data_IF_384743990120
#
_entry.id   IF_384743990120
#
_cell.length_a   1.000
_cell.length_b   1.000
_cell.length_c   1.000
_cell.angle_alpha   90.00
_cell.angle_beta   90.00
_cell.angle_gamma   90.00
#
_symmetry.space_group_name_H-M   'P 1'
#
loop_
_entity.id
_entity.type
_entity.pdbx_description
1 polymer ?
#
# COMPACT_ATOMS: atom_id res chain seq x y z
N UNK A 1 15.42 -52.35 -0.03
CA UNK A 1 16.08 -51.21 -0.28
C UNK A 1 15.11 -50.36 -1.42
N UNK A 2 13.98 -49.50 0.20
CA UNK A 2 12.95 -48.48 -0.62
C UNK A 2 13.29 -47.12 -0.59
N UNK A 3 12.84 -46.29 -1.52
CA UNK A 3 13.22 -45.31 -1.51
C UNK A 3 12.31 -43.98 -1.27
N UNK A 4 12.68 -42.98 -0.83
CA UNK A 4 11.42 -42.36 0.37
C UNK A 4 10.85 -41.19 -0.64
N UNK A 5 9.28 -41.46 -0.49
CA UNK A 5 8.54 -40.55 -1.24
C UNK A 5 8.70 -38.94 -1.13
N UNK A 6 8.60 -38.70 -2.76
CA UNK A 6 8.42 -37.03 -2.55
C UNK A 6 7.08 -36.77 -2.07
N UNK A 7 6.94 -35.80 -0.97
CA UNK A 7 5.58 -34.99 -1.19
C UNK A 7 6.07 -34.27 -1.56
N UNK A 8 4.44 -33.98 -2.86
CA UNK A 8 4.09 -33.22 -3.62
C UNK A 8 3.16 -31.77 -2.59
N UNK A 9 4.23 -30.78 -2.87
CA UNK A 9 3.27 -29.52 -1.92
C UNK A 9 2.51 -29.33 -3.01
N UNK A 10 0.90 -29.55 -2.79
CA UNK A 10 -0.27 -29.03 -3.59
C UNK A 10 -0.31 -27.48 -3.73
N UNK A 11 0.30 -26.52 -4.61
CA UNK A 11 0.32 -25.59 -4.67
C UNK A 11 -1.26 -24.76 -5.30
N UNK A 12 -2.25 -24.84 -3.99
CA UNK A 12 -3.42 -24.46 -3.85
C UNK A 12 -3.56 -23.47 -3.97
N UNK A 13 -3.84 -22.32 -4.93
CA UNK A 13 -4.27 -20.97 -4.67
C UNK A 13 -5.23 -20.66 -3.36
N UNK A 14 -4.69 -19.58 -2.43
CA UNK A 14 -4.63 -19.55 -1.23
C UNK A 14 -6.85 -18.99 -1.69
N UNK A 15 -7.34 -19.02 -0.27
CA UNK A 15 -8.46 -18.27 -0.38
C UNK A 15 -8.63 -16.58 -1.09
N UNK A 16 -9.73 -16.03 -1.69
CA UNK A 16 -9.53 -14.82 -1.40
C UNK A 16 -9.28 -14.10 -0.07
N UNK A 17 -8.04 -12.77 -0.39
CA UNK A 17 -7.73 -12.78 1.12
C UNK A 17 -7.34 -13.49 2.45
N UNK A 18 -6.59 -14.61 2.10
CA UNK A 18 -5.70 -15.23 2.83
C UNK A 18 -4.40 -14.55 2.96
N UNK A 19 -4.29 -14.94 4.00
CA UNK A 19 -2.42 -14.18 4.42
C UNK A 19 -2.17 -15.23 5.40
N UNK A 20 -0.74 -15.56 5.17
CA UNK A 20 0.04 -16.29 5.87
C UNK A 20 -0.60 -16.23 7.20
N UNK A 21 -0.39 -17.42 8.19
CA UNK A 21 -0.29 -16.80 9.47
C UNK A 21 1.21 -16.16 10.47
N UNK A 22 2.14 -16.03 9.77
CA UNK A 22 2.74 -15.85 10.39
C UNK A 22 3.24 -14.31 10.35
N UNK A 23 2.65 -13.73 9.50
CA UNK A 23 2.25 -12.64 9.38
C UNK A 23 1.83 -11.71 8.32
N UNK A 24 1.06 -10.60 8.21
CA UNK A 24 0.02 -10.14 6.85
C UNK A 24 0.98 -9.89 6.22
N UNK A 25 2.21 -9.45 6.18
CA UNK A 25 3.43 -8.95 5.44
C UNK A 25 4.71 -9.31 5.44
N UNK A 26 5.84 -9.46 5.19
CA UNK A 26 7.04 -9.46 5.13
C UNK A 26 7.83 -8.41 6.27
N UNK A 27 7.89 -9.11 7.65
CA UNK A 27 8.31 -8.36 8.88
C UNK A 27 7.18 -8.06 9.42
N UNK A 28 6.04 -7.81 9.23
CA UNK A 28 5.33 -8.13 10.38
C UNK A 28 4.67 -9.19 11.14
N UNK A 29 4.05 -8.55 12.37
CA UNK A 29 4.02 -9.73 13.26
C UNK A 29 2.62 -9.81 13.95
N UNK A 30 2.05 -10.81 14.73
CA UNK A 30 0.59 -10.34 15.43
C UNK A 30 1.02 -10.15 16.44
N UNK A 31 0.14 -9.42 17.44
CA UNK A 31 0.25 -9.09 18.55
C UNK A 31 -0.65 -9.87 19.12
N UNK A 32 -0.53 -10.32 20.38
CA UNK A 32 -0.92 -11.51 21.11
C UNK A 32 -1.64 -10.25 22.22
N UNK A 33 -1.47 -9.11 22.77
CA UNK A 33 -1.69 -8.51 23.50
C UNK A 33 -2.51 -7.52 23.49
N UNK A 34 -3.11 -6.45 23.91
CA UNK A 34 -3.53 -5.43 23.35
C UNK A 34 -3.22 -4.81 22.39
N UNK A 35 -4.65 -4.20 21.77
CA UNK A 35 -4.19 -3.43 20.48
C UNK A 35 -3.40 -2.06 20.89
N UNK A 36 -2.14 -1.86 19.88
CA UNK A 36 -1.41 -0.41 20.13
C UNK A 36 -2.12 0.07 19.23
N UNK A 37 -2.06 1.81 19.52
CA UNK A 37 -2.45 3.10 19.20
C UNK A 37 -1.53 3.21 17.82
N UNK A 38 -2.24 3.18 16.20
CA UNK A 38 -1.94 3.54 15.29
C UNK A 38 -1.14 4.27 15.06
N UNK A 39 0.24 4.69 14.67
CA UNK A 39 1.08 5.64 14.30
C UNK A 39 0.37 6.36 12.84
N UNK A 40 -0.23 7.52 12.78
CA UNK A 40 -0.10 8.87 11.84
C UNK A 40 0.93 8.36 10.55
N UNK A 41 0.06 7.94 9.51
CA UNK A 41 0.74 8.39 8.44
C UNK A 41 -0.05 8.72 6.84
N UNK A 42 0.88 8.95 6.08
CA UNK A 42 0.51 9.82 4.66
C UNK A 42 1.04 8.62 3.50
N UNK A 43 0.50 8.84 2.49
CA UNK A 43 1.34 7.81 0.69
C UNK A 43 0.34 8.51 0.20
N UNK A 44 1.29 8.90 -1.04
CA UNK A 44 0.98 9.07 -1.85
C UNK A 44 0.65 8.05 -3.45
N UNK A 45 -0.32 8.03 -3.70
CA UNK A 45 -0.73 7.13 -5.32
C UNK A 45 -0.42 8.36 -6.24
N UNK A 46 0.84 8.37 -6.91
CA UNK A 46 1.41 9.39 -8.06
C UNK A 46 1.48 9.05 -9.10
N UNK A 47 0.39 9.81 -9.87
CA UNK A 47 0.01 9.16 -11.34
C UNK A 47 -0.10 9.71 -12.65
N UNK A 48 0.57 9.37 -13.46
CA UNK A 48 0.69 9.89 -14.70
C UNK A 48 0.06 8.89 -15.96
N UNK A 49 -0.28 9.06 -17.09
CA UNK A 49 -1.04 9.09 -18.50
C UNK A 49 -1.52 9.89 -18.66
N UNK A 50 -2.81 9.35 -19.94
CA UNK A 50 -3.14 10.55 -20.56
C UNK A 50 -4.78 9.98 -20.97
N UNK A 51 -5.55 10.16 -21.86
CA UNK A 51 -7.05 9.66 -21.48
C UNK A 51 -7.61 8.85 -21.82
N UNK A 52 -6.86 7.54 -21.84
CA UNK A 52 -7.11 6.20 -22.02
C UNK A 52 -5.76 5.32 -21.19
N UNK A 53 -4.73 5.68 -20.32
CA UNK A 53 -3.88 5.48 -20.21
C UNK A 53 -3.48 5.91 -18.59
N UNK A 54 -3.69 4.93 -17.76
CA UNK A 54 -3.40 5.20 -16.11
C UNK A 54 -1.90 4.37 -15.83
N UNK A 55 -1.43 5.54 -15.47
CA UNK A 55 -0.23 4.71 -14.52
C UNK A 55 0.33 5.27 -13.21
N UNK A 56 0.65 3.94 -12.32
CA UNK A 56 0.97 4.63 -10.82
C UNK A 56 2.24 4.10 -10.60
N UNK A 57 3.30 5.46 -9.74
CA UNK A 57 4.24 5.10 -9.24
C UNK A 57 4.30 3.98 -8.09
N UNK A 58 4.71 3.26 -8.10
CA UNK A 58 5.15 2.00 -7.09
C UNK A 58 6.98 2.18 -6.82
N UNK A 59 7.28 2.27 -5.37
CA UNK A 59 8.95 2.37 -4.97
C UNK A 59 8.81 0.86 -4.00
N UNK A 60 9.96 0.43 -4.39
CA UNK A 60 10.76 -1.27 -3.64
C UNK A 60 11.35 -0.70 -2.45
N UNK A 61 11.49 -1.06 -1.24
CA UNK A 61 11.45 -0.34 0.01
C UNK A 61 12.68 -1.24 0.60
N UNK A 62 14.19 -0.93 0.67
CA UNK A 62 15.16 -1.47 1.21
C UNK A 62 14.81 -2.98 1.86
N UNK A 63 15.77 -3.92 1.48
CA UNK A 63 15.44 -5.03 1.90
C UNK A 63 15.77 -5.44 3.32
N UNK A 64 17.30 -4.24 3.92
CA UNK A 64 17.60 -4.26 5.06
C UNK A 64 16.18 -3.18 5.91
N UNK A 65 15.22 -2.99 5.37
CA UNK A 65 14.07 -1.81 6.31
C UNK A 65 13.58 -3.18 7.45
N UNK A 66 13.61 -2.63 8.45
CA UNK A 66 12.82 -4.28 9.80
C UNK A 66 11.72 -4.40 9.29
N UNK A 67 10.63 -3.55 8.70
CA UNK A 67 8.96 -3.33 8.55
C UNK A 67 8.96 -3.10 6.67
N UNK A 68 8.24 -4.32 6.03
CA UNK A 68 8.04 -4.21 4.75
C UNK A 68 9.12 -4.43 3.80
N UNK A 69 10.56 -5.15 4.47
CA UNK A 69 11.96 -4.78 3.09
C UNK A 69 11.26 -5.67 2.03
N UNK A 70 12.30 -5.03 1.20
CA UNK A 70 11.50 -5.50 -0.31
C UNK A 70 10.31 -5.60 -0.81
N UNK A 71 9.71 -4.90 -0.07
CA UNK A 71 8.07 -5.31 -0.72
C UNK A 71 7.99 -3.43 -1.31
N UNK A 72 7.25 -3.87 -2.80
CA UNK A 72 7.07 -2.43 -3.33
C UNK A 72 5.28 -2.06 -2.83
N UNK A 73 5.76 -0.57 -2.57
CA UNK A 73 4.44 -0.04 -1.96
C UNK A 73 4.30 1.49 -2.68
N UNK A 74 3.32 2.25 -2.53
CA UNK A 74 3.50 3.59 -2.69
C UNK A 74 4.19 4.32 -1.97
N UNK A 75 4.55 5.51 -2.36
CA UNK A 75 5.88 6.61 -1.43
C UNK A 75 4.80 6.61 -0.69
N UNK A 76 5.41 7.01 1.00
CA UNK A 76 4.92 7.34 2.00
C UNK A 76 5.35 7.10 3.21
N UNK A 77 5.39 7.58 4.85
CA UNK A 77 6.02 7.15 5.66
C UNK A 77 5.13 8.26 6.65
N UNK A 78 5.28 8.39 8.26
CA UNK A 78 4.56 9.08 9.26
C UNK A 78 4.86 9.94 9.01
N UNK A 79 3.87 10.62 9.91
CA UNK A 79 3.34 11.85 10.17
C UNK A 79 4.54 12.67 11.12
N UNK A 80 5.14 13.34 11.14
CA UNK A 80 6.46 14.05 11.71
C UNK A 80 5.90 14.99 12.42
N UNK A 81 6.44 14.88 14.11
CA UNK A 81 5.90 15.87 15.37
C UNK A 81 5.93 17.62 14.81
N UNK A 82 6.57 17.93 13.95
CA UNK A 82 6.42 18.85 13.15
C UNK A 82 6.08 19.42 12.10
N UNK A 83 5.02 18.64 11.56
CA UNK A 83 3.72 18.82 10.50
C UNK A 83 2.29 19.13 11.19
N UNK A 84 1.93 19.34 12.17
CA UNK A 84 1.10 19.80 12.92
C UNK A 84 0.09 18.02 13.18
N UNK A 85 -0.77 18.96 13.26
CA UNK A 85 -2.17 17.77 13.57
C UNK A 85 -3.27 17.60 12.50
N UNK A 86 -3.59 16.91 12.35
CA UNK A 86 -5.40 16.64 11.06
C UNK A 86 -4.72 16.44 10.08
N UNK A 87 -5.61 16.81 9.09
CA UNK A 87 -5.70 16.38 7.46
C UNK A 87 -4.47 17.05 6.76
N UNK A 88 -4.18 18.12 7.33
CA UNK A 88 -3.09 19.33 7.42
C UNK A 88 -1.73 18.49 7.31
N UNK A 89 -1.33 17.84 8.50
CA UNK A 89 0.28 17.18 9.25
C UNK A 89 -0.09 15.73 8.04
N UNK A 90 -1.20 14.83 7.48
CA UNK A 90 -1.22 14.50 6.41
C UNK A 90 -0.97 14.32 5.39
N UNK A 91 -1.29 15.70 4.82
CA UNK A 91 -0.78 16.25 3.22
C UNK A 91 0.78 16.45 3.21
N UNK A 92 1.01 17.48 4.86
CA UNK A 92 2.74 17.37 4.78
C UNK A 92 3.42 16.39 4.65
N UNK A 93 3.13 15.23 5.16
CA UNK A 93 3.29 14.42 5.07
C UNK A 93 3.91 13.61 3.92
N UNK A 94 2.64 13.52 3.08
CA UNK A 94 2.78 12.97 1.55
C UNK A 94 3.83 13.58 0.99
N UNK A 95 3.44 15.42 1.39
CA UNK A 95 4.32 16.04 0.18
C UNK A 95 6.13 15.53 0.43
N UNK A 96 6.06 15.34 1.82
CA UNK A 96 7.95 15.19 2.33
C UNK A 96 8.14 14.18 1.66
N UNK A 97 7.29 12.98 1.99
CA UNK A 97 7.77 12.23 1.78
C UNK A 97 8.07 11.75 -0.06
N UNK A 98 7.12 11.85 -0.69
CA UNK A 98 7.16 11.82 -1.88
C UNK A 98 8.30 12.59 -2.43
N UNK A 99 9.16 13.51 -1.97
CA UNK A 99 10.32 14.07 -2.35
C UNK A 99 11.20 13.16 -1.88
N UNK A 100 11.39 12.97 -0.51
CA UNK A 100 12.81 11.84 0.08
C UNK A 100 12.64 10.70 -0.71
N UNK A 101 11.40 9.89 -1.15
CA UNK A 101 11.65 8.70 -1.60
C UNK A 101 12.08 8.75 -3.11
N UNK A 102 11.49 9.47 -3.80
CA UNK A 102 10.48 9.69 -5.41
C UNK A 102 11.13 10.58 -6.02
N UNK A 103 11.79 11.85 -4.93
CA UNK A 103 12.45 12.93 -5.52
C UNK A 103 11.66 14.06 -6.70
N UNK A 104 9.82 13.32 -6.20
CA UNK A 104 9.16 14.74 -6.61
C UNK A 104 8.71 15.66 -6.53
N UNK A 105 8.69 16.89 -6.54
CA UNK A 105 8.33 17.85 -6.00
C UNK A 105 6.62 18.32 -6.60
N UNK A 106 5.72 18.34 -5.73
CA UNK A 106 4.52 18.71 -5.54
C UNK A 106 4.24 20.25 -5.45
N UNK A 107 3.60 21.02 -6.25
CA UNK A 107 3.41 22.51 -5.57
C UNK A 107 3.19 22.72 -4.64
N UNK A 108 2.66 21.86 -3.41
CA UNK A 108 2.03 21.51 -2.19
C UNK A 108 0.79 21.12 -1.92
N UNK A 109 0.62 20.81 -0.86
CA UNK A 109 -0.51 19.96 -0.07
C UNK A 109 -1.78 20.07 -0.74
N UNK A 110 -2.31 21.08 -1.72
CA UNK A 110 -3.35 21.58 -2.54
C UNK A 110 -3.68 20.48 -3.52
N UNK A 111 -2.06 20.61 -4.13
CA UNK A 111 -2.14 18.99 -5.45
C UNK A 111 -2.83 17.96 -4.71
N UNK A 112 -3.00 17.53 -3.64
CA UNK A 112 -3.04 16.09 -3.43
C UNK A 112 -5.03 15.53 -3.49
N UNK A 113 -5.30 15.33 -3.83
CA UNK A 113 -6.80 15.22 -3.35
C UNK A 113 -6.94 13.52 -2.94
N UNK A 114 -7.49 13.57 -1.18
CA UNK A 114 -7.66 12.49 -0.55
C UNK A 114 -8.53 11.15 -0.88
N UNK A 115 -8.43 9.87 -0.76
CA UNK A 115 -8.47 8.96 -1.85
C UNK A 115 -9.00 7.86 -0.92
N UNK A 116 -8.48 7.52 0.15
CA UNK A 116 -8.79 6.56 0.85
C UNK A 116 -7.79 6.61 2.52
N UNK A 117 -8.38 5.99 3.26
CA UNK A 117 -7.62 5.77 5.24
C UNK A 117 -7.63 4.57 5.11
N UNK A 118 -6.67 3.73 5.30
CA UNK A 118 -6.55 2.53 6.14
C UNK A 118 -5.95 2.48 7.71
N UNK A 119 -6.60 1.68 8.50
CA UNK A 119 -5.71 1.59 9.83
C UNK A 119 -5.44 0.02 9.76
N UNK A 120 -4.00 0.05 10.37
CA UNK A 120 -3.88 -1.37 10.66
C UNK A 120 -4.70 -2.23 11.64
N UNK A 121 -4.86 -3.41 11.04
CA UNK A 121 -5.91 -4.16 12.14
C UNK A 121 -5.29 -3.93 13.18
N UNK A 122 -6.13 -4.04 14.18
CA UNK A 122 -6.14 -4.18 15.99
C UNK A 122 -4.88 -5.74 16.34
N UNK A 123 -4.75 -6.70 16.10
CA UNK A 123 -4.07 -7.62 16.17
C UNK A 123 -2.66 -8.00 15.47
N UNK A 124 -2.47 -6.42 14.79
CA UNK A 124 -1.15 -6.17 14.02
C UNK A 124 -0.29 -5.46 15.27
N UNK A 125 0.92 -5.73 15.39
CA UNK A 125 2.24 -5.54 16.37
C UNK A 125 2.00 -3.42 16.13
N UNK A 126 2.43 -3.83 14.84
CA UNK A 126 3.32 -2.30 14.15
C UNK A 126 1.31 -2.04 13.65
N UNK A 127 1.45 -0.66 14.02
CA UNK A 127 0.38 -0.57 13.06
C UNK A 127 -0.08 0.71 13.01
N UNK A 128 -0.69 1.64 11.80
CA UNK A 128 -0.02 2.61 10.68
C UNK A 128 -1.95 2.98 10.79
N UNK A 129 -2.15 4.42 10.83
CA UNK A 129 -3.52 5.28 10.02
C UNK A 129 -3.21 5.89 9.09
N UNK A 130 -3.21 5.22 8.27
CA UNK A 130 -2.77 6.14 6.69
C UNK A 130 -3.89 6.71 5.79
N UNK A 131 -3.11 7.63 5.44
CA UNK A 131 -4.49 8.42 4.41
C UNK A 131 -3.58 8.55 3.50
N UNK A 132 -4.25 8.06 2.24
CA UNK A 132 -3.89 8.00 1.01
C UNK A 132 -4.22 8.96 0.21
N UNK A 133 -3.07 9.73 -0.72
CA UNK A 133 -3.60 10.51 -1.27
C UNK A 133 -3.52 10.36 -3.26
N UNK A 134 -3.98 10.76 -3.77
CA UNK A 134 -3.76 10.66 -5.15
C UNK A 134 -2.92 12.20 -5.91
N UNK A 135 -2.04 12.40 -6.52
CA UNK A 135 -1.49 13.40 -6.74
C UNK A 135 -0.91 12.85 -8.75
N UNK A 136 -0.94 13.80 -9.18
CA UNK A 136 -0.86 14.11 -10.75
C UNK A 136 0.99 14.07 -10.71
N UNK A 137 1.91 13.72 -11.66
CA UNK A 137 3.49 13.56 -11.69
C UNK A 137 3.22 14.97 -12.06
N UNK A 138 3.78 15.97 -12.20
CA UNK A 138 4.14 17.63 -12.21
C UNK A 138 4.94 17.01 -13.59
N UNK A 139 4.74 18.19 -14.47
CA UNK A 139 5.11 18.39 -16.10
C UNK A 139 7.05 18.35 -15.54
N UNK A 140 7.40 17.85 -16.42
CA UNK A 140 9.11 17.64 -16.66
C UNK A 140 9.72 17.01 -15.58
N UNK A 141 9.29 16.18 -14.57
CA UNK A 141 10.10 15.99 -13.54
C UNK A 141 9.69 14.00 -13.57
N UNK A 142 10.84 13.46 -13.71
CA UNK A 142 10.89 12.17 -13.62
C UNK A 142 11.55 11.52 -11.78
N UNK A 143 10.68 10.95 -11.50
CA UNK A 143 11.08 9.98 -10.49
C UNK A 143 12.41 9.57 -10.19
N UNK A 144 12.77 9.90 -9.13
CA UNK A 144 14.46 9.30 -8.59
C UNK A 144 14.16 8.37 -7.34
N UNK A 145 15.27 7.51 -7.26
CA UNK A 145 15.40 6.82 -5.80
C UNK A 145 16.53 7.40 -4.90
N UNK A 146 16.11 8.28 -3.89
CA UNK A 146 16.68 8.07 -2.70
C UNK A 146 18.45 6.96 -2.60
N UNK A 147 17.96 6.32 -2.45
CA UNK A 147 19.23 4.80 -2.81
C UNK A 147 19.37 4.32 -1.06
N UNK A 148 18.87 5.05 -0.50
CA UNK A 148 18.41 4.87 1.14
C UNK A 148 17.22 3.95 1.68
N UNK A 149 16.19 4.72 1.34
CA UNK A 149 14.72 3.64 2.01
C UNK A 149 14.67 2.99 0.92
N UNK A 150 14.25 3.45 -0.26
CA UNK A 150 14.16 2.98 -1.67
C UNK A 150 14.87 2.75 -2.49
N UNK A 151 15.03 1.84 -3.11
CA UNK A 151 16.10 1.12 -3.81
C UNK A 151 15.68 0.91 -5.24
N UNK A 152 14.73 0.89 -5.42
CA UNK A 152 14.12 0.70 -6.69
C UNK A 152 12.44 1.17 -7.17
N UNK A 153 12.41 1.79 -7.90
CA UNK A 153 10.89 2.45 -8.42
C UNK A 153 10.76 2.50 -9.90
N UNK A 154 8.93 1.96 -10.70
CA UNK A 154 8.80 1.54 -11.42
C UNK A 154 7.21 2.09 -11.52
N UNK A 155 6.79 2.22 -12.97
CA UNK A 155 5.95 2.84 -12.99
C UNK A 155 4.71 1.42 -13.65
N UNK A 156 3.60 1.03 -13.27
CA UNK A 156 2.75 0.42 -13.54
C UNK A 156 1.60 0.62 -13.75
N UNK A 157 0.81 -0.03 -14.62
CA UNK A 157 -0.94 -0.09 -14.83
C UNK A 157 -0.96 -0.73 -13.44
N UNK A 158 -2.33 -0.43 -13.25
CA UNK A 158 -3.01 -1.36 -12.37
C UNK A 158 -3.02 -2.82 -12.29
N UNK A 159 -3.83 -3.16 -13.39
CA UNK A 159 -3.08 -4.84 -13.92
C UNK A 159 -2.09 -5.19 -13.91
N UNK A 160 -0.57 -4.72 -14.67
CA UNK A 160 0.58 -5.21 -14.72
C UNK A 160 0.96 -5.09 -13.26
N UNK A 161 0.98 -4.63 -12.26
CA UNK A 161 1.32 -4.58 -11.04
C UNK A 161 0.38 -5.68 -10.25
N UNK A 162 -0.70 -6.33 -10.75
CA UNK A 162 -1.36 -7.22 -10.17
C UNK A 162 -0.80 -8.25 -10.26
N UNK A 163 -0.46 -8.43 -12.18
CA UNK A 163 0.32 -9.63 -12.74
C UNK A 163 1.48 -10.07 -11.89
N UNK A 164 2.50 -8.71 -11.63
CA UNK A 164 3.83 -8.92 -11.78
C UNK A 164 3.58 -9.28 -10.01
N UNK A 165 2.59 -9.04 -9.74
CA UNK A 165 2.85 -9.95 -7.55
C UNK A 165 2.32 -11.15 -8.02
N UNK A 166 1.08 -11.54 -8.97
CA UNK A 166 0.55 -13.18 -9.18
C UNK A 166 1.86 -13.98 -10.05
N UNK A 167 2.51 -13.43 -10.06
CA UNK A 167 3.85 -13.96 -11.25
C UNK A 167 5.47 -14.16 -10.39
N UNK A 168 5.04 -13.67 -8.90
CA UNK A 168 6.09 -13.57 -8.28
C UNK A 168 7.64 -12.76 -8.50
N UNK A 169 7.15 -11.02 -9.38
CA UNK A 169 8.21 -10.65 -10.01
C UNK A 169 8.19 -9.39 -8.66
N UNK A 170 7.12 -9.05 -8.44
CA UNK A 170 7.68 -8.11 -7.23
C UNK A 170 6.18 -8.47 -5.85
N UNK A 171 6.95 -8.02 -4.69
CA UNK A 171 5.89 -8.42 -3.58
C UNK A 171 5.39 -7.74 -3.31
N UNK A 172 3.98 -7.50 -3.20
CA UNK A 172 2.94 -6.35 -2.70
C UNK A 172 2.21 -6.49 -1.05
N UNK A 173 2.19 -5.94 -0.63
CA UNK A 173 1.29 -5.68 0.92
C UNK A 173 -0.28 -5.85 0.34
N UNK A 174 -0.97 -6.33 1.22
CA UNK A 174 -2.60 -6.71 1.36
C UNK A 174 -3.18 -5.14 0.88
N UNK A 175 -2.93 -3.91 1.80
CA UNK A 175 -3.54 -2.25 1.39
C UNK A 175 -3.36 -2.09 -0.15
N UNK A 176 -2.05 -1.97 -0.63
CA UNK A 176 -1.67 -2.03 -1.74
C UNK A 176 -2.32 -2.61 -2.67
N UNK A 177 -2.27 -4.04 -2.81
CA UNK A 177 -3.05 -4.74 -3.24
C UNK A 177 -4.85 -4.57 -4.05
N UNK A 178 -5.81 -4.01 -2.37
CA UNK A 178 -6.84 -3.58 -2.35
C UNK A 178 -6.80 -2.47 -3.49
N UNK A 179 -6.17 -1.35 -3.19
CA UNK A 179 -6.00 -0.37 -4.12
C UNK A 179 -5.87 -0.37 -5.66
N UNK A 180 -4.89 -1.23 -5.93
CA UNK A 180 -5.09 -1.64 -7.19
C UNK A 180 -5.83 -2.24 -7.68
N UNK A 181 -6.58 -2.77 -7.19
CA UNK A 181 -7.77 -3.64 -7.47
C UNK A 181 -8.87 -2.57 -7.95
N UNK A 182 -9.11 -1.75 -7.18
CA UNK A 182 -9.87 -0.66 -7.17
C UNK A 182 -9.75 0.43 -8.17
N UNK A 183 -8.08 0.49 -8.32
CA UNK A 183 -7.92 1.74 -9.38
C UNK A 183 -7.91 0.95 -10.77
N UNK A 184 -8.32 0.08 -11.11
CA UNK A 184 -7.93 -1.38 -12.04
C UNK A 184 -9.51 -0.61 -13.03
N UNK A 185 -10.62 -0.25 -12.07
CA UNK A 185 -11.79 0.35 -12.63
C UNK A 185 -11.83 1.31 -13.29
N UNK A 186 -10.85 2.12 -13.24
CA UNK A 186 -10.38 3.73 -13.78
C UNK A 186 -9.47 3.61 -15.59
N UNK A 187 -9.63 4.12 -16.50
CA UNK A 187 -9.10 3.92 -17.50
C UNK A 187 -8.71 5.53 -17.76
N UNK A 188 -9.13 7.11 -16.65
CA UNK A 188 -7.77 7.96 -16.85
C UNK A 188 -7.24 8.62 -15.51
N UNK A 189 -6.32 9.20 -15.54
CA UNK A 189 -6.41 10.00 -14.28
C UNK A 189 -7.33 10.86 -14.21
N UNK A 190 -7.70 11.63 -14.99
CA UNK A 190 -9.10 12.87 -14.53
C UNK A 190 -10.05 11.64 -14.51
N UNK A 191 -10.59 10.88 -14.61
CA UNK A 191 -11.97 10.09 -14.41
C UNK A 191 -12.06 9.83 -12.81
N UNK A 192 -10.46 9.06 -12.44
CA UNK A 192 -9.81 8.79 -10.99
C UNK A 192 -9.60 10.23 -10.38
N UNK A 193 -9.36 11.12 -10.66
CA UNK A 193 -9.39 12.29 -9.65
C UNK A 193 -10.44 13.23 -9.02
N UNK A 194 -11.50 12.77 -10.56
CA UNK A 194 -12.57 13.31 -10.15
C UNK A 194 -13.70 12.58 -9.65
N UNK A 195 -13.32 11.24 -9.91
CA UNK A 195 -14.22 10.47 -9.02
C UNK A 195 -13.84 10.24 -7.15
N UNK A 196 -12.32 10.37 -7.03
CA UNK A 196 -12.39 10.72 -5.66
C UNK A 196 -12.64 12.19 -4.87
N UNK A 197 -12.43 13.06 -5.55
CA UNK A 197 -12.98 14.54 -5.21
C UNK A 197 -14.70 14.58 -4.65
N UNK A 198 -15.44 13.92 -5.37
CA UNK A 198 -16.82 13.49 -4.76
C UNK A 198 -16.99 12.75 -3.42
N UNK A 199 -15.98 12.10 -3.29
CA UNK A 199 -16.56 11.40 -2.22
C UNK A 199 -15.64 11.23 -0.96
N UNK A 200 -16.53 11.31 0.38
CA UNK A 200 -16.11 10.86 1.59
C UNK A 200 -15.47 9.86 1.55
N UNK A 201 -14.07 10.25 2.45
CA UNK A 201 -12.95 9.12 3.01
C UNK A 201 -13.79 8.31 4.01
N UNK A 202 -14.42 7.24 4.20
CA UNK A 202 -14.47 6.36 5.70
C UNK A 202 -13.30 5.67 5.56
N UNK A 203 -12.59 5.35 6.96
CA UNK A 203 -11.45 4.72 7.57
C UNK A 203 -11.95 3.04 7.25
N UNK A 204 -10.72 2.32 6.56
CA UNK A 204 -11.30 0.71 6.26
C UNK A 204 -9.75 0.15 7.42
N UNK A 205 -10.46 -0.21 8.57
CA UNK A 205 -9.38 -1.21 9.41
C UNK A 205 -10.22 -2.49 9.33
N UNK A 206 -9.52 -3.48 8.56
CA UNK A 206 -9.64 -4.53 8.29
C UNK A 206 -9.23 -5.78 9.65
N UNK A 207 -10.31 -6.78 9.75
CA UNK A 207 -10.41 -7.85 10.51
C UNK A 207 -9.46 -8.93 10.58
N UNK A 208 -8.68 -9.16 10.95
CA UNK A 208 -7.81 -10.72 11.07
C UNK A 208 -8.42 -11.87 11.39
N UNK A 209 -9.30 -13.05 11.17
CA UNK A 209 -9.78 -14.13 11.19
C UNK A 209 -8.27 -15.48 11.28
N UNK A 210 -8.36 -15.78 12.83
CA UNK A 210 -7.40 -16.79 12.29
C UNK A 210 -7.98 -18.39 12.05
N UNK A 211 -7.69 -19.05 10.65
CA UNK A 211 -9.17 -20.29 10.61
C UNK A 211 -7.34 -21.28 10.38
N UNK A 212 -6.81 -21.80 11.63
CA UNK A 212 -5.77 -23.09 11.43
C UNK A 212 -4.58 -22.48 11.01
N UNK A 213 -4.06 -22.55 10.01
CA UNK A 213 -2.30 -22.56 9.64
C UNK A 213 -2.72 -21.19 8.69
N UNK A 214 -3.93 -20.28 7.84
CA UNK A 214 -4.16 -19.39 7.34
C UNK A 214 -5.15 -18.38 8.20
N UNK A 215 -4.58 -16.98 7.92
CA UNK A 215 -5.18 -15.39 8.58
C UNK A 215 -6.10 -15.56 7.50
N UNK A 216 -7.47 -15.25 7.26
CA UNK A 216 -8.50 -14.48 6.41
C UNK A 216 -8.48 -12.79 7.33
N UNK A 217 -8.23 -11.99 6.08
CA UNK A 217 -8.60 -10.82 6.26
C UNK A 217 -9.87 -10.16 5.77
N UNK A 218 -10.69 -9.78 6.85
CA UNK A 218 -12.16 -8.99 6.66
C UNK A 218 -12.03 -7.64 6.60
N UNK A 219 -12.88 -7.32 5.32
CA UNK A 219 -13.42 -5.70 5.36
C UNK A 219 -14.34 -5.59 5.29
N UNK A 220 -14.86 -3.67 5.66
CA UNK A 220 -16.38 -3.42 6.02
C UNK A 220 -17.14 -4.43 5.10
N UNK A 221 -18.10 -4.75 5.29
CA UNK A 221 -18.94 -5.04 4.29
C UNK A 221 -18.72 -7.01 4.27
N UNK A 222 -18.20 -7.44 4.23
CA UNK A 222 -17.84 -8.65 4.16
C UNK A 222 -18.21 -9.41 5.17
N UNK A 223 -19.29 -10.74 4.97
CA UNK A 223 -19.71 -11.36 5.85
C UNK A 223 -18.46 -12.28 6.91
N UNK A 224 -19.04 -11.72 7.97
CA UNK A 224 -18.56 -11.40 9.08
C UNK A 224 -17.29 -10.57 9.79
N UNK A 225 -17.45 -9.30 9.29
CA UNK A 225 -16.72 -8.75 9.96
C UNK A 225 -17.37 -7.65 11.13
#
# INVERSE_FOLDING_TARGET
MSAPGESGASGGSLPRNAVPVDGPAAGEQYNPGAATTPRQAASVILLRGGARELELLLVKRTPKARFMGGVWVFPGGAVDAGEGDGDEAHRAAAVRELCEEAAIALEGPQSLVKFSRWITPAQVKIRFDTHFFLARLPDRQEPAVDGGEVVELDWFTPQSALEAHRDGRIALVFPTIKHLEQLSGFSSVEELLDYARERDVQPVEPKVLLEGEVARVLLPGDPGY
#
